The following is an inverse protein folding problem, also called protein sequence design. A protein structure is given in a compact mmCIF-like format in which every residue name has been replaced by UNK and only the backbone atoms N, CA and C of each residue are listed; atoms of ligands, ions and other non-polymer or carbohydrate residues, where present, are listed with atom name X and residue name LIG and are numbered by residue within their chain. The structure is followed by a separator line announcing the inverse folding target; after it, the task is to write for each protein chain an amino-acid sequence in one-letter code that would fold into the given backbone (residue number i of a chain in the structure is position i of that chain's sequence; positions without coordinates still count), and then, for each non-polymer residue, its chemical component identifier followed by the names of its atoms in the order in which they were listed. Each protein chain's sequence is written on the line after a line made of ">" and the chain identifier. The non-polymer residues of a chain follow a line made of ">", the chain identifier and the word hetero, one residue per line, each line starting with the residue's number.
data_IF_003748145379
#
_entry.id   IF_003748145379
#
_cell.length_a   1.000
_cell.length_b   1.000
_cell.length_c   1.000
_cell.angle_alpha   90.00
_cell.angle_beta   90.00
_cell.angle_gamma   90.00
#
_symmetry.space_group_name_H-M   'P 1'
#
loop_
_entity.id
_entity.type
_entity.pdbx_description
1 polymer ?
#
# COMPACT_ATOMS: atom_id res chain seq x y z
N UNK A 1 27.74 -17.46 7.73
CA UNK A 1 26.50 -17.79 8.18
C UNK A 1 25.32 -18.51 6.88
N UNK A 2 25.77 -19.90 6.54
CA UNK A 2 25.11 -20.70 5.80
C UNK A 2 23.49 -21.08 5.93
N UNK A 3 22.54 -20.29 4.96
CA UNK A 3 21.35 -20.55 5.18
C UNK A 3 21.19 -21.87 4.47
N UNK A 4 20.97 -23.40 4.67
CA UNK A 4 21.01 -24.53 4.36
C UNK A 4 19.39 -24.53 4.26
N UNK A 5 18.96 -24.85 2.98
CA UNK A 5 17.62 -24.93 2.24
C UNK A 5 16.84 -25.90 3.21
N UNK A 6 15.24 -26.51 3.40
CA UNK A 6 14.48 -26.12 2.70
C UNK A 6 12.83 -26.10 3.46
N UNK A 7 11.94 -25.49 3.92
CA UNK A 7 10.53 -25.92 4.47
C UNK A 7 9.96 -24.74 4.19
N UNK A 8 9.81 -24.24 3.50
CA UNK A 8 8.55 -22.72 3.34
C UNK A 8 7.65 -23.30 3.29
N UNK A 9 7.30 -23.31 4.58
CA UNK A 9 5.59 -22.96 5.10
C UNK A 9 4.81 -21.34 4.76
N UNK A 10 4.56 -20.91 4.12
CA UNK A 10 3.59 -20.10 4.39
C UNK A 10 2.55 -19.64 4.41
N UNK A 11 2.43 -19.89 5.70
CA UNK A 11 1.30 -19.25 6.53
C UNK A 11 1.20 -17.58 6.48
N UNK A 12 -0.23 -17.79 5.79
CA UNK A 12 -0.95 -16.29 5.60
C UNK A 12 -1.69 -16.01 6.80
N UNK A 13 -0.58 -15.42 7.91
CA UNK A 13 -1.39 -14.92 9.26
C UNK A 13 -2.09 -13.26 9.45
N UNK A 14 -3.47 -13.85 9.05
CA UNK A 14 -3.93 -12.12 9.85
C UNK A 14 -3.50 -11.16 10.79
N UNK A 15 -3.39 -10.25 10.28
CA UNK A 15 -2.79 -9.50 11.13
C UNK A 15 -3.84 -8.30 11.57
N UNK A 16 -3.99 -8.27 13.27
CA UNK A 16 -4.98 -7.36 13.40
C UNK A 16 -4.60 -6.02 13.09
N UNK A 17 -5.41 -4.92 12.31
CA UNK A 17 -5.32 -3.40 12.00
C UNK A 17 -6.22 -2.95 12.78
N UNK A 18 -5.70 -1.67 12.73
CA UNK A 18 -7.01 -0.32 13.36
C UNK A 18 -6.84 0.42 11.95
N UNK A 19 -8.46 0.76 11.83
CA UNK A 19 -8.74 1.35 10.49
C UNK A 19 -10.66 1.93 10.96
N UNK A 20 -10.16 2.66 9.39
CA UNK A 20 -11.50 3.20 9.33
C UNK A 20 -12.04 2.42 7.72
N UNK A 21 -13.12 2.63 7.38
CA UNK A 21 -13.87 3.06 5.95
C UNK A 21 -14.93 3.79 5.49
N UNK A 22 -14.84 4.34 4.39
CA UNK A 22 -15.68 5.85 4.50
C UNK A 22 -16.33 5.02 2.85
N UNK A 23 -17.57 4.81 2.55
CA UNK A 23 -18.25 5.11 0.66
C UNK A 23 -17.60 5.93 -0.01
N UNK A 24 -16.99 5.27 -0.98
CA UNK A 24 -16.60 6.36 -1.95
C UNK A 24 -17.83 6.88 -2.53
N UNK A 25 -17.60 8.20 -2.91
CA UNK A 25 -18.56 9.16 -4.02
C UNK A 25 -18.57 8.54 -5.38
N UNK A 26 -19.21 8.52 -6.13
CA UNK A 26 -19.28 7.62 -7.66
C UNK A 26 -18.41 8.25 -8.77
N UNK A 27 -17.95 9.86 -8.11
CA UNK A 27 -16.97 10.90 -8.78
C UNK A 27 -15.65 11.15 -7.62
N UNK A 28 -15.59 10.64 -6.79
CA UNK A 28 -14.81 11.13 -5.84
C UNK A 28 -13.26 10.32 -5.65
N UNK A 29 -12.34 10.76 -6.02
CA UNK A 29 -10.78 9.72 -6.07
C UNK A 29 -10.85 8.82 -4.44
N UNK A 30 -10.35 7.41 -4.94
CA UNK A 30 -10.29 6.06 -3.70
C UNK A 30 -9.12 6.64 -2.88
N UNK A 31 -9.17 6.85 -1.51
CA UNK A 31 -7.49 7.41 -0.73
C UNK A 31 -7.51 6.24 -0.25
N UNK A 32 -6.77 5.65 0.05
CA UNK A 32 -6.44 4.45 0.76
C UNK A 32 -4.78 5.22 1.67
N UNK A 33 -4.95 4.75 2.77
CA UNK A 33 -3.88 5.42 3.93
C UNK A 33 -3.13 3.82 4.52
N UNK A 34 -2.19 3.56 3.95
CA UNK A 34 -1.63 2.43 4.95
C UNK A 34 -0.59 3.00 5.37
N UNK A 35 -0.60 3.16 6.73
CA UNK A 35 0.24 3.02 7.86
C UNK A 35 1.03 1.94 8.54
N UNK A 36 2.46 1.27 8.09
CA UNK A 36 3.21 0.04 9.01
C UNK A 36 3.99 0.56 9.55
N UNK A 37 4.18 -0.61 11.10
CA UNK A 37 5.71 -0.28 11.81
C UNK A 37 6.37 -1.02 11.61
N UNK A 38 6.40 -2.36 10.80
CA UNK A 38 7.55 -3.32 10.55
C UNK A 38 6.73 -4.22 9.65
N UNK A 39 7.37 -4.79 8.72
CA UNK A 39 6.99 -5.45 7.98
C UNK A 39 7.27 -6.88 7.70
N UNK A 40 8.12 -7.26 9.24
CA UNK A 40 8.67 -8.38 9.75
C UNK A 40 10.16 -8.61 9.03
N UNK A 41 11.25 -8.34 9.60
CA UNK A 41 12.52 -8.99 9.30
C UNK A 41 13.60 -8.49 10.51
N UNK A 42 13.87 -9.46 11.28
CA UNK A 42 14.82 -9.22 12.49
C UNK A 42 16.03 -10.67 11.78
N UNK A 43 15.97 -11.00 11.12
CA UNK A 43 16.94 -11.84 10.82
C UNK A 43 17.36 -12.13 9.40
N UNK A 44 19.21 -11.89 9.44
CA UNK A 44 19.47 -11.59 8.06
C UNK A 44 19.70 -10.20 7.69
N UNK A 45 19.79 -9.31 8.49
CA UNK A 45 21.14 -7.99 8.87
C UNK A 45 21.19 -7.25 7.17
N UNK A 46 20.35 -7.16 6.59
CA UNK A 46 20.42 -6.34 5.26
C UNK A 46 19.45 -5.54 4.33
N UNK A 47 18.05 -6.88 4.04
CA UNK A 47 17.02 -7.04 3.40
C UNK A 47 16.21 -6.14 3.52
N UNK A 48 15.67 -4.84 2.78
CA UNK A 48 14.28 -4.25 3.08
C UNK A 48 13.39 -5.07 2.99
N UNK A 49 12.48 -5.72 3.77
CA UNK A 49 11.19 -6.06 3.84
C UNK A 49 10.73 -5.72 2.78
N UNK A 50 10.62 -6.70 1.76
CA UNK A 50 8.80 -6.60 0.59
C UNK A 50 7.92 -6.50 1.02
N UNK A 51 6.87 -5.60 1.07
CA UNK A 51 5.45 -5.53 1.54
C UNK A 51 4.77 -5.09 -0.19
N UNK A 52 3.59 -6.38 -0.12
CA UNK A 52 3.20 -6.61 -1.23
C UNK A 52 1.43 -5.84 -1.03
N UNK A 53 1.08 -4.69 -1.48
CA UNK A 53 -0.31 -4.57 -1.64
C UNK A 53 -1.06 -4.70 -3.12
N UNK A 54 -2.21 -5.10 -2.79
CA UNK A 54 -2.78 -5.83 -3.44
C UNK A 54 -4.47 -5.10 -3.94
N UNK A 55 -4.34 -4.08 -4.97
CA UNK A 55 -5.69 -3.71 -5.30
C UNK A 55 -6.60 -4.63 -6.07
N UNK A 56 -7.90 -4.98 -5.18
CA UNK A 56 -8.46 -5.70 -5.96
C UNK A 56 -9.62 -5.17 -6.69
N UNK A 57 -9.99 -5.30 -7.65
CA UNK A 57 -11.11 -4.23 -8.50
C UNK A 57 -12.57 -4.76 -8.18
N UNK A 58 -13.28 -3.71 -8.31
CA UNK A 58 -14.78 -3.71 -7.82
C UNK A 58 -15.50 -4.29 -8.93
N UNK A 59 -16.72 -4.82 -9.01
CA UNK A 59 -17.40 -5.51 -10.35
C UNK A 59 -17.30 -4.29 -11.87
N UNK A 60 -17.57 -2.97 -10.98
CA UNK A 60 -17.85 -2.08 -12.38
C UNK A 60 -16.60 -0.76 -11.90
N UNK A 61 -15.47 -1.13 -12.60
CA UNK A 61 -14.74 -0.18 -11.94
C UNK A 61 -14.71 0.81 -13.44
N UNK A 62 -15.02 2.45 -13.35
CA UNK A 62 -14.93 3.03 -14.65
C UNK A 62 -13.81 3.35 -14.94
N UNK A 63 -13.89 3.74 -16.29
CA UNK A 63 -12.31 4.08 -17.19
C UNK A 63 -11.35 5.01 -16.54
N UNK A 64 -11.90 5.91 -15.90
CA UNK A 64 -11.51 7.57 -15.40
C UNK A 64 -11.62 7.05 -13.62
N UNK A 65 -11.59 6.07 -13.21
CA UNK A 65 -11.34 5.54 -12.05
C UNK A 65 -10.01 6.41 -11.36
N UNK A 66 -9.84 7.02 -10.55
CA UNK A 66 -8.82 7.60 -9.61
C UNK A 66 -8.44 6.83 -8.16
N UNK A 67 -7.32 6.30 -8.10
CA UNK A 67 -7.09 5.84 -6.97
C UNK A 67 -5.42 6.56 -6.20
N UNK A 68 -5.17 6.83 -5.65
CA UNK A 68 -4.38 7.17 -4.43
C UNK A 68 -3.87 6.45 -3.17
N UNK A 69 -2.82 6.02 -3.09
CA UNK A 69 -2.05 5.38 -2.01
C UNK A 69 -1.15 6.13 -1.24
N UNK A 70 -1.44 5.82 -0.17
CA UNK A 70 -0.48 6.86 0.77
C UNK A 70 0.22 5.39 1.89
N UNK A 71 1.52 5.99 1.90
CA UNK A 71 2.41 4.49 1.99
C UNK A 71 3.52 4.88 3.11
N UNK A 72 2.74 4.50 4.13
CA UNK A 72 4.15 5.03 4.86
C UNK A 72 4.28 4.21 5.62
N UNK A 73 5.91 3.86 6.11
CA UNK A 73 6.50 2.71 6.99
C UNK A 73 7.56 3.49 8.15
N UNK A 74 7.43 3.11 9.01
CA UNK A 74 8.16 3.65 9.92
C UNK A 74 9.92 2.56 9.71
N UNK A 75 10.12 1.50 9.43
CA UNK A 75 10.75 0.70 8.66
C UNK A 75 11.05 0.76 7.25
N UNK A 76 12.33 0.48 6.97
CA UNK A 76 12.54 0.50 5.47
C UNK A 76 12.54 -0.49 5.12
N UNK A 77 11.20 -0.61 3.98
CA UNK A 77 10.65 -1.62 3.44
C UNK A 77 10.64 -1.24 1.80
N UNK A 78 10.00 -2.16 1.14
CA UNK A 78 9.85 -1.77 -0.20
C UNK A 78 8.77 -2.73 -0.63
N UNK A 79 7.86 -1.41 -1.60
CA UNK A 79 6.55 -2.05 -1.43
C UNK A 79 6.65 -2.35 -2.86
N UNK A 80 5.69 -3.02 -3.12
CA UNK A 80 5.23 -3.98 -4.42
C UNK A 80 3.81 -3.83 -4.89
N UNK A 81 3.18 -3.14 -5.75
CA UNK A 81 2.06 -3.05 -6.01
C UNK A 81 1.42 -3.50 -7.34
N UNK A 82 0.12 -4.41 -6.69
CA UNK A 82 -0.48 -5.89 -7.72
C UNK A 82 -2.17 -5.01 -7.58
N UNK A 83 -2.06 -5.05 -9.46
CA UNK A 83 -3.02 -4.42 -9.20
C UNK A 83 -3.96 -4.48 -10.35
N UNK A 84 -4.65 -6.39 -10.90
CA UNK A 84 -4.43 -7.22 -11.65
C UNK A 84 -6.57 -6.60 -11.91
N UNK A 85 -6.72 -6.35 -13.15
CA UNK A 85 -7.92 -6.07 -13.55
C UNK A 85 -7.82 -4.46 -13.22
N UNK A 86 -7.24 -3.84 -12.79
CA UNK A 86 -7.68 -2.51 -12.30
C UNK A 86 -7.45 -1.31 -13.14
N UNK A 87 -8.28 -0.22 -13.94
CA UNK A 87 -8.28 0.48 -14.48
C UNK A 87 -8.32 2.02 -14.58
N UNK A 88 -7.76 2.97 -14.76
CA UNK A 88 -7.96 4.52 -14.67
C UNK A 88 -6.22 4.88 -14.10
N UNK A 89 -6.27 5.91 -13.22
CA UNK A 89 -5.25 6.37 -12.84
C UNK A 89 -4.84 6.03 -11.26
N UNK A 90 -3.78 5.59 -10.61
CA UNK A 90 -3.15 5.32 -9.79
C UNK A 90 -1.84 5.74 -9.41
N UNK A 91 -2.38 6.72 -8.15
CA UNK A 91 -1.34 7.61 -7.91
C UNK A 91 -0.51 7.22 -6.05
N UNK A 92 0.85 6.62 -6.77
CA UNK A 92 1.35 6.24 -4.98
C UNK A 92 2.12 7.16 -4.12
N UNK A 93 2.08 7.74 -3.33
CA UNK A 93 3.15 8.30 -2.19
C UNK A 93 3.64 7.46 -1.19
N UNK A 94 4.53 7.46 -0.88
CA UNK A 94 5.61 6.57 -0.56
C UNK A 94 7.18 6.88 0.31
N UNK A 95 6.97 6.71 1.46
CA UNK A 95 8.41 6.66 2.32
C UNK A 95 9.57 6.59 1.52
N UNK A 96 8.82 5.11 0.95
CA UNK A 96 10.20 4.26 0.78
C UNK A 96 9.83 3.84 -1.19
N UNK A 97 10.75 3.07 -1.68
CA UNK A 97 10.73 2.54 -2.57
C UNK A 97 9.46 1.88 -3.07
N UNK A 98 8.93 1.82 -4.47
CA UNK A 98 7.94 1.57 -5.25
C UNK A 98 8.68 0.68 -6.26
N UNK A 99 7.43 -0.42 -6.17
CA UNK A 99 7.85 -1.28 -7.23
C UNK A 99 6.41 -1.22 -8.35
N UNK A 100 6.55 -0.76 -9.71
CA UNK A 100 5.45 -0.54 -10.32
C UNK A 100 4.47 -1.90 -10.59
N UNK A 101 3.04 -1.99 -10.75
CA UNK A 101 2.58 -3.06 -11.07
C UNK A 101 3.00 -4.33 -12.23
N UNK A 102 3.43 -5.62 -11.92
CA UNK A 102 3.88 -5.84 -12.99
C UNK A 102 3.02 -7.42 -12.61
N UNK A 103 2.06 -7.88 -14.51
CA UNK A 103 2.36 -7.30 -14.89
C UNK A 103 1.53 -6.19 -15.70
N UNK A 104 2.00 -5.12 -16.54
CA UNK A 104 1.39 -3.77 -16.44
C UNK A 104 -0.25 -3.97 -17.04
N UNK A 105 -1.22 -3.44 -16.32
CA UNK A 105 -2.40 -3.48 -16.62
C UNK A 105 -2.58 -2.51 -17.77
N UNK A 106 -3.75 -2.77 -18.91
CA UNK A 106 -4.33 -2.33 -19.63
C UNK A 106 -5.50 -0.97 -19.55
N UNK A 107 -5.04 0.14 -19.76
CA UNK A 107 -6.10 1.20 -19.41
C UNK A 107 -5.39 1.31 -17.73
N UNK A 108 -4.27 1.38 -17.04
CA UNK A 108 -4.10 1.68 -15.61
C UNK A 108 -2.73 2.39 -15.81
N UNK A 109 -3.05 4.00 -15.60
CA UNK A 109 -2.00 4.79 -15.68
C UNK A 109 -1.17 5.25 -14.11
N UNK A 110 0.06 4.47 -13.91
CA UNK A 110 0.50 4.72 -12.50
C UNK A 110 1.72 5.81 -12.36
N UNK A 111 1.27 6.22 -11.24
CA UNK A 111 2.58 8.16 -10.88
C UNK A 111 3.03 7.61 -9.33
N UNK A 112 4.13 7.50 -9.29
CA UNK A 112 4.95 7.16 -7.90
C UNK A 112 5.69 8.47 -7.46
N UNK A 113 5.13 8.95 -5.98
CA UNK A 113 5.90 10.40 -5.58
C UNK A 113 6.79 9.25 -3.99
N UNK A 114 7.63 10.03 -4.11
CA UNK A 114 8.51 9.52 -2.66
C UNK A 114 8.51 10.95 -1.92
N UNK A 115 7.89 10.53 -1.00
CA UNK A 115 7.99 11.83 -0.18
C UNK A 115 8.60 11.26 1.36
N UNK A 116 9.56 11.52 1.67
CA UNK A 116 10.65 10.87 2.87
C UNK A 116 9.67 10.74 4.38
N UNK A 117 9.64 12.38 4.31
CA UNK A 117 8.37 12.53 5.69
C UNK A 117 7.27 11.41 6.14
N UNK A 118 6.77 10.93 4.73
CA UNK A 118 6.31 9.83 5.52
C UNK A 118 6.10 8.77 6.20
N UNK A 119 7.93 8.25 6.58
CA UNK A 119 8.61 7.44 7.00
C UNK A 119 8.20 7.77 8.43
N UNK A 120 8.38 9.41 9.21
CA UNK A 120 8.66 9.90 10.43
C UNK A 120 6.98 10.81 10.79
N UNK A 121 6.22 10.89 10.13
CA UNK A 121 4.62 10.96 10.59
C UNK A 121 4.01 10.10 11.54
N UNK A 122 3.89 10.90 12.54
CA UNK A 122 2.79 9.68 13.94
C UNK A 122 1.37 9.65 12.90
N UNK A 123 0.98 10.21 11.97
CA UNK A 123 -0.21 10.56 12.00
C UNK A 123 -0.37 11.01 10.33
N UNK A 124 -0.43 10.15 9.34
CA UNK A 124 -0.42 10.20 7.72
C UNK A 124 -1.75 10.80 7.39
N UNK A 125 -2.78 10.61 8.10
CA UNK A 125 -4.25 11.28 7.74
C UNK A 125 -4.04 12.71 7.74
N UNK A 126 -3.44 13.55 9.08
CA UNK A 126 -2.69 15.09 8.74
C UNK A 126 -2.55 15.24 7.77
N UNK A 127 -1.37 14.61 7.60
CA UNK A 127 -0.59 14.68 5.81
C UNK A 127 -1.29 14.79 4.46
N UNK A 128 -2.36 13.29 4.51
CA UNK A 128 -2.89 13.50 3.15
C UNK A 128 -3.97 14.57 3.42
N UNK A 129 -4.75 15.31 4.71
CA UNK A 129 -5.01 16.44 4.58
C UNK A 129 -4.58 17.77 3.72
N UNK A 130 -3.23 17.58 4.76
CA UNK A 130 -2.44 19.15 4.03
C UNK A 130 -2.26 19.04 2.10
N UNK A 131 -1.73 17.57 2.00
CA UNK A 131 -1.56 17.55 0.23
C UNK A 131 -3.20 17.64 -0.39
N UNK A 132 -4.39 17.78 0.17
CA UNK A 132 -5.32 18.37 -0.23
C UNK A 132 -6.04 16.90 -0.46
N UNK A 133 -5.79 15.50 0.17
CA UNK A 133 -6.88 14.40 0.36
C UNK A 133 -7.24 14.74 1.46
N UNK A 134 -8.53 15.13 1.31
CA UNK A 134 -9.60 15.45 2.66
C UNK A 134 -10.54 14.33 2.78
N UNK A 135 -10.52 13.54 2.06
CA UNK A 135 -11.88 12.49 2.36
C UNK A 135 -11.26 11.40 1.93
N UNK A 136 -10.35 10.31 3.17
CA UNK A 136 -9.76 9.17 2.95
C UNK A 136 -11.09 8.27 2.87
N UNK A 137 -10.99 7.24 2.29
CA UNK A 137 -11.28 5.95 1.78
C UNK A 137 -11.58 4.92 2.80
N UNK A 138 -9.94 4.70 3.32
CA UNK A 138 -9.93 3.88 3.92
C UNK A 138 -8.68 4.04 4.68
N UNK A 139 -8.59 4.09 5.97
CA UNK A 139 -7.12 4.23 6.87
C UNK A 139 -6.55 2.61 7.29
N UNK A 140 -5.75 2.03 6.91
CA UNK A 140 -5.11 1.35 7.58
C UNK A 140 -3.72 1.01 8.48
N UNK A 141 -4.04 1.19 9.75
CA UNK A 141 -2.76 0.73 10.80
C UNK A 141 -2.43 -0.23 10.95
N UNK A 142 -0.64 -1.00 10.53
CA UNK A 142 -0.82 -2.13 11.09
C UNK A 142 0.45 -2.47 11.92
N UNK A 143 0.49 -2.92 13.13
CA UNK A 143 1.96 -2.91 13.68
C UNK A 143 3.32 -3.84 13.03
N UNK A 144 2.30 -5.21 12.40
CA UNK A 144 3.81 -6.18 11.46
C UNK A 144 2.69 -7.04 10.31
N UNK A 145 3.22 -6.71 9.40
CA UNK A 145 2.32 -7.04 8.06
C UNK A 145 3.46 -6.67 6.84
N UNK A 146 3.66 -7.62 6.32
CA UNK A 146 4.23 -7.77 4.47
C UNK A 146 3.03 -8.05 3.27
N UNK A 147 2.02 -7.67 3.67
CA UNK A 147 1.04 -8.31 2.68
C UNK A 147 -0.18 -7.62 2.93
N UNK A 148 -0.97 -6.72 2.46
CA UNK A 148 -2.49 -5.85 2.17
C UNK A 148 -3.08 -6.02 1.29
N UNK A 149 -4.23 -6.17 0.93
CA UNK A 149 -5.14 -6.60 0.06
C UNK A 149 -6.22 -5.45 0.44
N UNK A 150 -6.49 -4.54 -0.70
CA UNK A 150 -7.44 -3.79 -0.57
C UNK A 150 -9.02 -3.85 -1.55
N UNK A 151 -9.63 -3.92 -0.94
CA UNK A 151 -11.15 -4.54 -1.48
C UNK A 151 -11.83 -3.00 -1.72
N UNK A 152 -12.47 -2.66 -2.62
CA UNK A 152 -12.74 -1.65 -3.38
C UNK A 152 -14.65 -2.13 -4.21
#
# INVERSE_FOLDING_TARGET
>A
PLCSRTTQISDLQTQEVKGCVRPTEADAPEIHVIQLRSAGSRFCGSLQAEVIVSLVPSVETPENHKVVLILGSSAPVHWVIKARGVRGHLSVHSSSRVSPPSPPEPGLTVSTSLDSELSTLSDLLLWARGSGYTQVTSFTQADLANRFAIQR
#
